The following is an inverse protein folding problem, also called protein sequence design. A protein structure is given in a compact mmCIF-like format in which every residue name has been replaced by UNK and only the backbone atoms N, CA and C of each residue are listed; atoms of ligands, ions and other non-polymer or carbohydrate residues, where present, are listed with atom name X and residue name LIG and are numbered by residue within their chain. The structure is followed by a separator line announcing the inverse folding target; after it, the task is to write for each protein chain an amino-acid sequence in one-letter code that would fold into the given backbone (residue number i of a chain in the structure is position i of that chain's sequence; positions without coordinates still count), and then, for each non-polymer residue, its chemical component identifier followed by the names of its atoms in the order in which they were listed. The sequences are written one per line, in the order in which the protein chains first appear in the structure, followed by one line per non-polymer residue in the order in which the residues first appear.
data_IF_845311790440
#
_entry.id   IF_845311790440
#
_cell.length_a   1.000
_cell.length_b   1.000
_cell.length_c   1.000
_cell.angle_alpha   90.00
_cell.angle_beta   90.00
_cell.angle_gamma   90.00
#
_symmetry.space_group_name_H-M   'P 1'
#
loop_
_entity.id
_entity.type
_entity.pdbx_description
1 polymer ?
#
# COMPACT_ATOMS: atom_id res chain seq x y z
N UNK A 1 11.44 -10.60 19.01
CA UNK A 1 10.37 -11.63 18.16
C UNK A 1 10.23 -10.75 16.49
N UNK A 2 10.63 -11.12 15.63
CA UNK A 2 10.89 -10.36 14.48
C UNK A 2 9.24 -10.02 14.00
N UNK A 3 9.04 -8.86 14.08
CA UNK A 3 7.76 -8.42 13.57
C UNK A 3 7.77 -8.45 12.15
N UNK A 4 6.61 -9.20 11.33
CA UNK A 4 6.31 -9.21 9.91
C UNK A 4 5.69 -7.80 9.67
N UNK A 5 6.65 -7.24 8.20
CA UNK A 5 6.21 -5.88 8.48
C UNK A 5 4.84 -6.02 7.23
N UNK A 6 4.05 -6.81 6.75
CA UNK A 6 3.07 -7.30 6.09
C UNK A 6 2.06 -7.51 7.09
N UNK A 7 1.89 -7.92 8.46
CA UNK A 7 1.31 -7.72 9.23
C UNK A 7 1.33 -6.45 10.28
N UNK A 8 2.07 -5.62 10.39
CA UNK A 8 2.19 -4.56 10.88
C UNK A 8 1.28 -3.35 9.61
N UNK A 9 1.54 -3.53 8.62
CA UNK A 9 0.72 -2.88 7.36
C UNK A 9 -0.96 -3.20 7.58
N UNK A 10 -1.12 -4.42 7.61
CA UNK A 10 -2.79 -4.86 7.49
C UNK A 10 -3.38 -4.54 8.76
N UNK A 11 -2.16 -4.67 9.82
CA UNK A 11 -3.14 -4.17 11.02
C UNK A 11 -3.36 -2.47 11.16
N UNK A 12 -2.37 -1.77 10.65
CA UNK A 12 -2.44 -0.08 10.34
C UNK A 12 -3.47 0.79 9.91
N UNK A 13 -3.55 -0.26 8.65
CA UNK A 13 -4.64 -0.20 7.81
C UNK A 13 -6.15 -0.56 8.12
N UNK A 14 -5.97 -1.59 8.87
CA UNK A 14 -7.58 -1.78 9.47
C UNK A 14 -7.83 -0.62 10.67
N UNK A 15 -7.19 -0.45 11.28
CA UNK A 15 -7.22 0.25 12.58
C UNK A 15 -7.10 1.82 11.85
N UNK A 16 -6.69 2.11 10.49
CA UNK A 16 -7.13 3.28 9.88
C UNK A 16 -8.01 3.79 9.08
N UNK A 17 -8.40 2.40 8.49
CA UNK A 17 -9.94 2.40 8.07
C UNK A 17 -11.15 2.83 9.40
N UNK A 18 -10.55 1.99 10.20
CA UNK A 18 -12.07 2.40 11.33
C UNK A 18 -12.17 3.37 12.23
N UNK A 19 -10.78 4.35 12.10
CA UNK A 19 -11.06 5.54 13.42
C UNK A 19 -11.35 6.33 12.11
N UNK A 20 -11.06 6.60 11.09
CA UNK A 20 -11.30 7.87 10.07
C UNK A 20 -12.52 7.92 9.52
N UNK A 21 -13.36 6.63 9.82
CA UNK A 21 -14.88 6.45 9.12
C UNK A 21 -14.87 6.64 7.84
N UNK A 22 -13.49 6.77 7.04
CA UNK A 22 -13.40 6.62 5.61
C UNK A 22 -14.03 5.62 5.15
N UNK A 23 -14.17 4.41 5.52
CA UNK A 23 -14.68 3.68 4.88
C UNK A 23 -15.67 2.91 5.79
N UNK A 24 -16.96 1.98 5.22
CA UNK A 24 -17.62 1.52 6.04
C UNK A 24 -17.44 -0.12 6.27
N UNK A 25 -17.14 -0.52 7.66
CA UNK A 25 -16.23 -1.61 7.59
C UNK A 25 -17.54 -3.32 7.13
N UNK A 26 -17.04 -4.16 6.63
CA UNK A 26 -17.69 -5.39 6.50
C UNK A 26 -17.65 -6.07 7.74
N UNK A 27 -17.95 -7.58 8.20
CA UNK A 27 -17.47 -8.21 9.28
C UNK A 27 -16.01 -7.99 9.49
N UNK A 28 -16.03 -7.29 10.71
CA UNK A 28 -14.61 -6.77 11.81
C UNK A 28 -13.50 -7.76 11.64
N UNK A 29 -13.83 -9.22 11.68
CA UNK A 29 -12.71 -10.06 11.91
C UNK A 29 -12.24 -10.77 10.46
N UNK A 30 -13.25 -10.85 9.83
CA UNK A 30 -13.10 -11.16 8.14
C UNK A 30 -12.05 -9.95 7.33
N UNK A 31 -12.60 -8.43 7.86
CA UNK A 31 -11.76 -7.20 7.30
C UNK A 31 -10.57 -7.29 8.45
N UNK A 32 -10.06 -7.40 9.02
CA UNK A 32 -8.80 -7.49 9.44
C UNK A 32 -8.14 -8.86 9.30
N UNK A 33 -8.16 -10.08 8.86
CA UNK A 33 -8.08 -10.87 8.62
C UNK A 33 -7.63 -10.98 6.88
N UNK A 34 -8.45 -10.30 5.76
CA UNK A 34 -8.45 -10.21 4.72
C UNK A 34 -7.07 -9.17 4.44
N UNK A 35 -7.16 -8.05 5.21
CA UNK A 35 -5.92 -7.22 4.98
C UNK A 35 -4.54 -7.61 5.27
N UNK A 36 -4.48 -8.20 7.10
CA UNK A 36 -3.20 -8.91 7.22
C UNK A 36 -2.87 -10.00 6.12
N UNK A 37 -3.60 -10.87 5.44
CA UNK A 37 -3.31 -11.99 4.41
C UNK A 37 -2.69 -11.29 3.10
N UNK A 38 -3.36 -10.41 2.74
CA UNK A 38 -2.79 -9.26 1.46
C UNK A 38 -2.06 -8.48 1.31
N UNK A 39 -2.20 -7.69 2.68
CA UNK A 39 -0.58 -6.71 2.94
C UNK A 39 0.62 -7.93 2.86
N UNK A 40 0.38 -8.93 3.67
CA UNK A 40 1.82 -10.03 3.73
C UNK A 40 2.42 -10.36 2.29
N UNK A 41 1.26 -10.97 1.78
CA UNK A 41 1.40 -11.69 0.29
C UNK A 41 2.14 -10.68 -0.69
N UNK A 42 1.56 -9.38 -0.40
CA UNK A 42 1.86 -8.37 -1.29
C UNK A 42 3.46 -7.55 -0.99
N UNK A 43 3.67 -7.78 0.57
CA UNK A 43 5.22 -7.37 1.10
C UNK A 43 5.99 -8.82 0.31
N UNK A 44 5.58 -9.93 0.62
CA UNK A 44 6.59 -11.00 0.28
C UNK A 44 7.06 -10.74 -1.16
N UNK A 45 5.70 -10.60 -2.08
CA UNK A 45 6.08 -11.03 -3.43
C UNK A 45 6.68 -9.47 -3.76
N UNK A 46 6.66 -8.21 -3.43
CA UNK A 46 7.30 -6.94 -3.70
C UNK A 46 8.82 -7.39 -3.35
N UNK A 47 8.99 -7.72 -1.74
CA UNK A 47 10.52 -8.49 -1.48
C UNK A 47 11.53 -9.11 -2.39
N UNK A 48 10.63 -10.58 -3.13
CA UNK A 48 10.83 -11.09 -4.03
C UNK A 48 11.50 -10.60 -5.61
N UNK A 49 10.46 -9.76 -6.04
CA UNK A 49 10.40 -9.08 -7.06
C UNK A 49 11.76 -7.76 -7.15
N UNK A 50 11.62 -7.27 -5.97
CA UNK A 50 12.67 -6.44 -5.60
C UNK A 50 14.40 -7.02 -5.73
N UNK A 51 14.30 -8.49 -5.08
CA UNK A 51 15.37 -9.32 -5.21
C UNK A 51 15.67 -10.09 -6.49
N UNK A 52 15.15 -10.29 -7.18
CA UNK A 52 15.01 -11.35 -8.39
C UNK A 52 15.42 -10.25 -9.47
N UNK A 53 14.74 -9.79 -9.41
CA UNK A 53 15.45 -8.80 -11.00
C UNK A 53 16.48 -7.73 -11.47
N UNK A 54 17.02 -7.42 -10.11
CA UNK A 54 18.27 -6.57 -10.40
C UNK A 54 17.85 -5.22 -11.26
N UNK A 55 18.46 -3.61 -10.58
CA UNK A 55 18.19 -2.65 -11.09
C UNK A 55 18.18 -2.30 -12.22
N UNK A 56 17.43 -1.12 -12.93
CA UNK A 56 16.39 -0.04 -12.67
C UNK A 56 15.08 -0.28 -12.45
N UNK A 57 14.60 -1.53 -13.27
CA UNK A 57 13.35 -1.70 -13.04
C UNK A 57 12.20 -2.54 -11.94
N UNK A 58 13.12 -3.26 -11.34
CA UNK A 58 12.82 -4.44 -9.94
C UNK A 58 11.96 -3.63 -9.19
N UNK A 59 12.53 -2.08 -8.58
CA UNK A 59 12.17 -1.29 -7.30
C UNK A 59 9.79 -0.77 -8.21
N UNK A 60 10.15 -0.58 -9.09
CA UNK A 60 8.73 0.42 -9.18
C UNK A 60 7.86 -0.79 -9.73
N UNK A 61 8.19 -1.63 -9.90
CA UNK A 61 7.34 -3.38 -10.34
C UNK A 61 7.27 -3.51 -8.72
N UNK A 62 7.87 -3.73 -7.97
CA UNK A 62 7.73 -4.14 -6.44
C UNK A 62 6.96 -3.29 -5.78
N UNK A 63 7.14 -2.33 -6.16
CA UNK A 63 5.75 -0.71 -5.69
C UNK A 63 4.28 -1.32 -5.76
N UNK A 64 4.30 -1.51 -7.33
CA UNK A 64 3.24 -2.05 -8.03
C UNK A 64 2.67 -3.14 -7.42
N UNK A 65 3.48 -3.88 -7.36
CA UNK A 65 2.54 -5.73 -6.86
C UNK A 65 2.55 -5.48 -5.67
N UNK A 66 3.25 -4.89 -4.47
CA UNK A 66 2.43 -4.42 -3.16
C UNK A 66 1.64 -3.75 -3.00
N UNK A 67 1.11 -2.58 -3.45
CA UNK A 67 0.06 -1.28 -3.48
C UNK A 67 -0.96 -2.07 -4.26
N UNK A 68 -1.09 -2.93 -5.39
CA UNK A 68 -1.98 -3.58 -5.51
C UNK A 68 -2.81 -4.85 -4.62
N UNK A 69 -2.18 -5.91 -4.22
CA UNK A 69 -2.47 -6.45 -2.99
C UNK A 69 -3.26 -5.66 -1.91
N UNK A 70 -2.26 -4.75 -1.50
CA UNK A 70 -3.10 -3.88 -0.53
C UNK A 70 -4.58 -3.27 -0.94
N UNK A 71 -4.41 -2.83 -2.44
CA UNK A 71 -5.48 -2.17 -2.79
C UNK A 71 -7.11 -3.49 -2.99
N UNK A 72 -6.97 -4.08 -3.09
CA UNK A 72 -7.26 -5.83 -3.38
C UNK A 72 -7.89 -5.55 -1.72
N UNK A 73 -7.15 -5.68 -1.02
CA UNK A 73 -7.27 -5.83 0.92
C UNK A 73 -8.43 -5.09 1.12
N UNK A 74 -7.96 -4.16 0.75
CA UNK A 74 -8.84 -2.93 1.37
C UNK A 74 -10.34 -2.78 0.43
N UNK A 75 -10.57 -3.09 -0.68
CA UNK A 75 -11.72 -3.28 -1.25
C UNK A 75 -12.57 -4.58 -0.77
N UNK A 76 -12.01 -5.86 -0.46
CA UNK A 76 -12.02 -6.70 0.63
C UNK A 76 -12.86 -6.47 1.89
N UNK A 77 -11.79 -5.94 2.77
CA UNK A 77 -12.39 -5.21 3.65
C UNK A 77 -13.23 -4.14 4.22
N UNK A 78 -13.81 -3.10 3.04
CA UNK A 78 -14.69 -1.77 3.23
C UNK A 78 -15.38 -2.04 2.47
N UNK A 79 -16.40 -1.52 2.33
CA UNK A 79 -17.21 -0.79 1.05
C UNK A 79 -16.60 0.26 1.22
N UNK A 80 -15.90 0.43 -0.18
CA UNK A 80 -15.15 1.67 -0.75
C UNK A 80 -16.35 1.95 -1.82
N UNK A 81 -17.08 3.35 -1.93
CA UNK A 81 -17.57 3.46 -2.76
C UNK A 81 -17.66 4.61 -4.45
N UNK A 82 -16.00 4.45 -4.62
CA UNK A 82 -14.84 4.59 -5.80
C UNK A 82 -15.01 3.47 -7.05
N UNK A 83 -15.10 3.57 -7.76
CA UNK A 83 -15.13 2.92 -8.92
C UNK A 83 -14.25 1.84 -8.68
N UNK A 84 -13.95 0.42 -8.24
CA UNK A 84 -13.20 -0.30 -8.03
C UNK A 84 -11.71 -0.76 -9.20
N UNK A 85 -11.98 -0.08 -10.22
CA UNK A 85 -10.94 -0.21 -11.36
C UNK A 85 -9.69 0.95 -11.17
N UNK A 86 -10.48 2.32 -11.10
CA UNK A 86 -9.65 3.69 -10.60
C UNK A 86 -9.53 3.57 -8.99
N UNK A 87 -9.80 2.81 -8.15
CA UNK A 87 -9.47 2.49 -6.86
C UNK A 87 -8.20 2.11 -7.07
N UNK A 88 -7.90 0.56 -7.54
CA UNK A 88 -6.97 -0.37 -7.99
C UNK A 88 -5.58 0.02 -8.63
N UNK A 89 -6.08 0.80 -9.81
CA UNK A 89 -5.25 1.41 -10.57
C UNK A 89 -4.39 2.96 -9.77
N UNK A 90 -5.14 3.78 -9.02
CA UNK A 90 -4.70 4.51 -8.50
C UNK A 90 -3.57 4.49 -7.30
N UNK A 91 -3.88 3.40 -6.31
CA UNK A 91 -2.97 3.12 -5.48
C UNK A 91 -1.87 2.28 -5.85
N UNK A 92 -2.19 1.76 -7.22
CA UNK A 92 -0.81 1.01 -7.52
C UNK A 92 0.31 1.54 -8.37
N UNK A 93 -0.61 2.70 -8.70
CA UNK A 93 0.29 3.88 -9.28
C UNK A 93 1.58 4.64 -8.30
N UNK A 94 0.78 4.92 -7.45
CA UNK A 94 0.64 5.42 -6.01
C UNK A 94 1.69 4.66 -5.63
N UNK A 95 2.07 3.22 -5.13
CA UNK A 95 3.08 2.19 -5.01
C UNK A 95 3.96 2.03 -5.75
N UNK A 96 3.62 2.26 -7.55
CA UNK A 96 5.22 2.20 -8.35
C UNK A 96 5.83 3.48 -8.11
N UNK A 97 4.99 4.52 -7.92
CA UNK A 97 5.66 6.04 -7.83
C UNK A 97 6.64 6.14 -6.52
N UNK A 98 6.12 5.02 -5.36
CA UNK A 98 7.03 5.01 -4.31
C UNK A 98 8.14 4.31 -4.54
N UNK A 99 8.23 2.87 -5.32
CA UNK A 99 9.52 2.37 -5.87
C UNK A 99 10.17 3.26 -6.81
N UNK A 100 9.69 3.77 -6.99
CA UNK A 100 10.90 4.65 -8.27
C UNK A 100 11.20 5.90 -7.35
N UNK A 101 10.65 6.51 -6.56
CA UNK A 101 11.33 7.52 -4.83
C UNK A 101 12.31 6.53 -4.18
N UNK A 102 11.62 5.70 -4.00
CA UNK A 102 12.83 4.75 -3.14
C UNK A 102 13.92 4.58 -4.15
N UNK A 103 14.29 4.10 -5.16
CA UNK A 103 15.01 3.94 -6.18
C UNK A 103 16.34 4.97 -6.16
N UNK A 104 15.74 6.18 -6.32
CA UNK A 104 16.73 7.52 -6.19
C UNK A 104 17.54 7.71 -4.77
N UNK A 105 16.45 7.74 -3.90
CA UNK A 105 16.75 8.13 -2.41
C UNK A 105 18.14 6.60 -2.44
N UNK A 106 17.71 5.38 -2.66
CA UNK A 106 19.09 4.08 -2.66
C UNK A 106 20.39 4.60 -2.99
N UNK A 107 20.15 5.18 -4.58
CA UNK A 107 21.21 5.73 -5.15
C UNK A 107 22.04 6.59 -4.96
N UNK A 108 21.28 7.96 -4.08
CA UNK A 108 21.58 8.80 -3.91
C UNK A 108 22.53 8.48 -2.17
N UNK A 109 22.05 7.88 -1.94
CA UNK A 109 22.55 7.69 0.33
C UNK A 109 23.51 6.75 -0.03
N UNK A 110 23.39 5.57 -1.13
CA UNK A 110 24.43 4.51 -0.80
C UNK A 110 24.20 3.24 -0.24
N UNK A 111 22.74 3.54 0.36
CA UNK A 111 22.26 2.79 1.55
C UNK A 111 22.82 1.03 1.74
N UNK A 112 22.50 0.73 0.34
CA UNK A 112 22.84 -1.20 0.18
C UNK A 112 21.84 -1.76 0.68
N UNK A 113 22.56 -3.17 1.01
CA UNK A 113 21.27 -4.29 1.46
C UNK A 113 21.61 -3.88 2.99
N UNK A 114 22.34 -2.58 3.50
CA UNK A 114 22.24 -2.78 5.44
C UNK A 114 20.68 -3.05 5.84
N UNK A 115 20.86 -2.97 7.50
CA UNK A 115 20.11 -3.42 8.10
C UNK A 115 18.91 -2.27 7.87
N UNK A 116 19.03 -0.53 7.44
CA UNK A 116 18.42 0.34 7.68
C UNK A 116 17.57 0.15 5.71
N UNK A 117 17.89 -0.19 5.03
CA UNK A 117 16.84 -0.87 3.43
C UNK A 117 15.69 -1.12 4.03
N UNK A 118 15.33 -2.32 4.49
CA UNK A 118 14.02 -2.93 4.93
C UNK A 118 12.61 -1.59 5.27
N UNK A 119 13.72 -0.82 6.42
CA UNK A 119 12.86 -0.19 7.31
C UNK A 119 12.81 1.38 6.21
N UNK A 120 13.48 1.88 5.30
CA UNK A 120 13.76 3.11 4.83
C UNK A 120 12.49 2.65 4.07
N UNK A 121 12.35 1.72 3.21
CA UNK A 121 11.57 1.45 2.35
C UNK A 121 10.25 0.76 3.06
N UNK A 122 10.11 0.51 4.01
CA UNK A 122 8.45 0.64 4.99
C UNK A 122 8.12 2.00 5.04
N UNK A 123 8.94 2.43 5.55
CA UNK A 123 8.40 3.75 6.03
C UNK A 123 7.59 4.81 4.43
N UNK A 124 9.01 4.74 3.78
CA UNK A 124 8.10 5.22 2.33
C UNK A 124 7.30 5.25 1.57
N UNK A 125 6.91 3.35 1.53
CA UNK A 125 6.00 2.92 1.29
C UNK A 125 4.45 3.09 1.73
N UNK A 126 4.83 3.33 3.31
CA UNK A 126 3.60 3.50 3.93
C UNK A 126 3.31 5.22 4.14
N UNK A 127 4.26 6.12 3.55
CA UNK A 127 3.38 7.29 3.72
C UNK A 127 3.33 7.36 2.44
N UNK A 128 3.37 7.10 1.12
CA UNK A 128 2.98 7.08 -0.23
C UNK A 128 1.46 6.10 -0.39
N UNK A 129 1.55 5.20 0.44
CA UNK A 129 0.31 4.25 0.11
C UNK A 129 -0.55 5.09 0.97
N UNK A 130 -0.71 5.78 2.17
CA UNK A 130 -1.53 6.44 2.54
C UNK A 130 -2.03 7.86 1.90
N UNK A 131 -1.12 8.34 1.61
CA UNK A 131 -1.43 9.62 0.39
C UNK A 131 -2.33 9.17 -0.16
N UNK A 132 -1.49 8.28 -1.25
CA UNK A 132 -2.30 8.12 -2.25
C UNK A 132 -4.11 7.55 -2.29
N UNK A 133 -4.28 6.59 -0.76
CA UNK A 133 -5.34 6.30 -0.13
C UNK A 133 -6.49 7.47 -0.05
N UNK A 134 -5.68 8.76 0.55
CA UNK A 134 -6.26 9.62 1.40
C UNK A 134 -6.60 10.72 0.08
N UNK A 135 -6.32 10.67 -1.05
CA UNK A 135 -6.30 11.69 -2.03
C UNK A 135 -7.33 10.95 -2.61
N UNK A 136 -7.45 9.71 -2.91
CA UNK A 136 -8.46 8.69 -3.68
C UNK A 136 -9.84 9.08 -2.81
N UNK A 137 -9.69 8.75 -1.65
CA UNK A 137 -11.06 8.64 -0.65
C UNK A 137 -11.01 10.49 -0.52
N UNK A 138 -10.60 11.38 -0.75
CA UNK A 138 -10.96 12.67 -1.14
C UNK A 138 -11.37 13.16 -2.20
N UNK A 139 -10.78 13.00 -3.17
CA UNK A 139 -12.09 12.79 -4.80
C UNK A 139 -13.09 12.45 -4.85
N UNK A 140 -13.32 11.35 -4.64
CA UNK A 140 -14.22 10.71 -4.21
C UNK A 140 -15.73 11.02 -3.69
N UNK A 141 -15.11 11.81 -2.28
CA UNK A 141 -16.14 12.59 -1.07
C UNK A 141 -16.44 14.09 -2.40
N UNK A 142 -15.56 14.70 -2.71
CA UNK A 142 -16.23 15.89 -3.69
C UNK A 142 -16.82 15.70 -4.87
N UNK A 143 -16.87 14.69 -5.60
CA UNK A 143 -17.54 14.25 -6.64
C UNK A 143 -19.13 14.12 -6.38
N UNK A 144 -19.34 13.30 -5.34
CA UNK A 144 -20.70 12.85 -4.42
C UNK A 144 -21.35 14.43 -4.26
N UNK A 145 -20.34 15.41 -4.02
CA UNK A 145 -21.12 16.84 -2.92
C UNK A 145 -21.46 17.51 -4.68
N UNK A 146 -20.85 17.49 -5.72
CA UNK A 146 -21.31 18.13 -6.84
C UNK A 146 -22.50 17.80 -7.97
N UNK A 147 -22.97 16.47 -7.43
CA UNK A 147 -24.50 15.51 -7.82
C UNK A 147 -25.84 16.37 -6.85
N UNK A 148 -25.57 17.10 -6.05
CA UNK A 148 -27.08 17.65 -5.36
C UNK A 148 -26.62 20.07 -5.56
#
# INVERSE_FOLDING_TARGET
MDVYPGVVLGLALFNLGRLTNLLSARPMGLSALALIILTSVGWRLAVDVAYDIGEPIPFVVAGATGAMFVSLGLLVSWKVTVNPVFFIVSITVSGAVGGFIFRFINAALGIGTNILWPLLLFMEWQLILVTGLYLVMRGARRIEVQEY
#
